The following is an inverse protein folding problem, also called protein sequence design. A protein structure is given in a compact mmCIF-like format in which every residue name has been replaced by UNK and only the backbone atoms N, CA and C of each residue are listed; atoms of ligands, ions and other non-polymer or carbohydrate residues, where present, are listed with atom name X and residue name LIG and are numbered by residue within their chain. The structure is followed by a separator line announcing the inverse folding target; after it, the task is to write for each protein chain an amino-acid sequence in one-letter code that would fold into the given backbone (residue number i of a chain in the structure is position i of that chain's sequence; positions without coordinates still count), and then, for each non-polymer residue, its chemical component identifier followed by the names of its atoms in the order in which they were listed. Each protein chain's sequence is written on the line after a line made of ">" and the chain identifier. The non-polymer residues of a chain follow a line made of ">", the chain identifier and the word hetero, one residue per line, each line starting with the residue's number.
data_IF_503588935005
#
_entry.id   IF_503588935005
#
_cell.length_a   1.000
_cell.length_b   1.000
_cell.length_c   1.000
_cell.angle_alpha   90.00
_cell.angle_beta   90.00
_cell.angle_gamma   90.00
#
_symmetry.space_group_name_H-M   'P 1'
#
loop_
_entity.id
_entity.type
_entity.pdbx_description
1 polymer ?
#
# COMPACT_ATOMS: atom_id res chain seq x y z
N UNK A 1 -50.61 -36.34 -54.69
CA UNK A 1 -49.65 -35.36 -54.21
C UNK A 1 -49.82 -33.91 -54.33
N UNK A 2 -49.73 -32.80 -53.66
CA UNK A 2 -49.44 -31.83 -53.55
C UNK A 2 -48.11 -30.62 -53.68
N UNK A 3 -47.14 -30.91 -54.90
CA UNK A 3 -45.83 -30.75 -54.77
C UNK A 3 -45.47 -29.71 -56.05
N UNK A 4 -45.98 -28.93 -56.00
CA UNK A 4 -46.05 -27.72 -57.11
C UNK A 4 -45.78 -27.83 -58.66
N UNK A 5 -46.63 -28.92 -58.60
CA UNK A 5 -47.02 -29.59 -60.28
C UNK A 5 -47.45 -28.32 -60.64
N UNK A 6 -47.40 -28.11 -62.01
CA UNK A 6 -48.65 -27.33 -63.11
C UNK A 6 -49.64 -28.65 -63.38
N UNK A 7 -50.75 -28.27 -63.90
CA UNK A 7 -51.87 -28.79 -64.12
C UNK A 7 -52.62 -28.23 -65.30
N UNK A 8 -53.49 -29.26 -66.39
CA UNK A 8 -54.35 -28.25 -67.23
C UNK A 8 -55.89 -27.96 -66.83
N UNK A 9 -55.80 -27.26 -66.92
CA UNK A 9 -56.58 -25.75 -66.84
C UNK A 9 -58.37 -26.39 -67.07
N UNK A 10 -58.15 -26.73 -68.74
CA UNK A 10 -59.41 -27.01 -69.31
C UNK A 10 -59.44 -28.72 -68.80
N UNK A 11 -58.77 -29.43 -69.07
CA UNK A 11 -59.27 -31.02 -67.79
C UNK A 11 -59.92 -30.87 -66.87
N UNK A 12 -59.41 -29.90 -65.68
CA UNK A 12 -59.22 -30.01 -65.03
C UNK A 12 -60.33 -28.62 -63.72
N UNK A 13 -61.69 -27.89 -64.63
CA UNK A 13 -61.79 -27.07 -64.51
C UNK A 13 -62.41 -26.29 -62.81
N UNK A 14 -62.97 -27.69 -62.10
CA UNK A 14 -63.38 -27.20 -60.85
C UNK A 14 -61.74 -27.13 -60.24
N UNK A 15 -61.00 -27.70 -60.31
CA UNK A 15 -59.22 -27.26 -60.11
C UNK A 15 -58.87 -26.16 -60.22
N UNK A 16 -58.90 -25.30 -61.66
CA UNK A 16 -58.93 -24.32 -61.64
C UNK A 16 -59.49 -23.08 -61.13
N UNK A 17 -60.73 -23.32 -60.66
CA UNK A 17 -60.85 -22.64 -60.50
C UNK A 17 -60.58 -22.63 -59.02
N UNK A 18 -60.08 -23.33 -58.18
CA UNK A 18 -59.25 -23.42 -56.63
C UNK A 18 -58.06 -22.69 -56.74
N UNK A 19 -57.16 -23.06 -57.58
CA UNK A 19 -55.65 -22.33 -58.20
C UNK A 19 -56.13 -22.18 -59.91
N UNK A 20 -56.07 -21.06 -59.94
CA UNK A 20 -56.55 -19.88 -61.40
C UNK A 20 -54.84 -20.00 -62.14
N UNK A 21 -53.83 -20.06 -61.27
CA UNK A 21 -52.53 -20.36 -61.66
C UNK A 21 -52.41 -21.77 -62.53
N UNK A 22 -53.03 -22.85 -62.52
CA UNK A 22 -52.82 -23.96 -62.91
C UNK A 22 -51.44 -24.17 -62.25
N UNK A 23 -51.46 -24.22 -61.14
CA UNK A 23 -50.28 -24.19 -59.70
C UNK A 23 -50.26 -24.75 -58.80
N UNK A 24 -50.54 -26.49 -58.85
CA UNK A 24 -51.09 -26.88 -57.39
C UNK A 24 -49.56 -26.35 -56.24
N UNK A 25 -49.86 -25.72 -55.16
CA UNK A 25 -48.95 -25.89 -54.09
C UNK A 25 -48.21 -26.73 -54.13
N UNK A 26 -46.87 -26.32 -53.55
CA UNK A 26 -45.74 -27.44 -52.68
C UNK A 26 -46.42 -27.17 -51.56
N UNK A 27 -46.87 -28.43 -50.90
CA UNK A 27 -47.49 -28.45 -48.62
C UNK A 27 -45.90 -29.64 -48.47
N UNK A 28 -44.89 -29.66 -48.76
CA UNK A 28 -43.94 -30.69 -48.76
C UNK A 28 -43.22 -29.42 -46.80
N UNK A 29 -43.38 -30.12 -45.85
CA UNK A 29 -43.29 -28.86 -44.88
C UNK A 29 -43.85 -27.75 -44.13
N UNK A 30 -44.53 -27.69 -45.06
CA UNK A 30 -45.71 -26.89 -44.80
C UNK A 30 -47.32 -27.14 -44.09
N UNK A 31 -47.00 -25.95 -42.84
CA UNK A 31 -48.18 -26.13 -42.06
C UNK A 31 -49.81 -24.93 -42.54
N UNK A 32 -50.79 -25.72 -42.68
CA UNK A 32 -51.79 -24.69 -42.86
C UNK A 32 -52.33 -23.85 -41.93
N UNK A 33 -52.11 -22.47 -42.25
CA UNK A 33 -52.52 -21.23 -41.43
C UNK A 33 -53.69 -20.82 -42.23
N UNK A 34 -55.11 -20.13 -41.47
CA UNK A 34 -55.89 -19.88 -41.47
C UNK A 34 -55.36 -18.25 -42.46
N UNK A 35 -55.88 -17.64 -43.57
CA UNK A 35 -55.81 -16.56 -43.72
C UNK A 35 -55.85 -15.57 -42.83
N UNK A 36 -55.25 -14.61 -42.62
CA UNK A 36 -55.74 -13.32 -41.38
C UNK A 36 -56.85 -12.75 -42.21
N UNK A 37 -57.54 -11.71 -41.44
CA UNK A 37 -58.33 -10.94 -41.87
C UNK A 37 -57.50 -9.73 -42.64
N UNK A 38 -56.42 -9.44 -43.01
CA UNK A 38 -55.90 -8.49 -43.82
C UNK A 38 -54.12 -9.21 -43.21
N UNK A 39 -53.00 -8.15 -44.20
CA UNK A 39 -52.02 -8.69 -44.08
C UNK A 39 -51.00 -9.26 -44.78
N UNK A 40 -52.39 -10.91 -45.29
CA UNK A 40 -51.50 -11.61 -45.96
C UNK A 40 -52.45 -12.12 -47.01
N UNK A 41 -52.00 -12.13 -49.14
CA UNK A 41 -52.55 -13.00 -49.66
C UNK A 41 -52.88 -14.28 -49.05
N UNK A 42 -53.62 -14.81 -50.69
CA UNK A 42 -54.16 -16.61 -50.17
C UNK A 42 -52.86 -17.13 -50.78
N UNK A 43 -52.63 -18.36 -49.96
CA UNK A 43 -51.22 -19.11 -50.66
C UNK A 43 -49.95 -18.49 -50.94
N UNK A 44 -49.91 -17.40 -50.06
CA UNK A 44 -48.54 -16.49 -49.43
C UNK A 44 -47.99 -17.58 -48.48
N UNK A 45 -46.20 -17.17 -48.48
CA UNK A 45 -45.79 -18.50 -47.41
C UNK A 45 -45.26 -17.31 -46.39
N UNK A 46 -44.95 -17.82 -45.16
CA UNK A 46 -44.83 -17.38 -43.85
C UNK A 46 -43.64 -18.41 -43.42
N UNK A 47 -42.25 -17.63 -43.08
CA UNK A 47 -40.78 -18.66 -42.85
C UNK A 47 -41.31 -19.38 -41.34
N UNK A 48 -40.95 -19.31 -40.30
CA UNK A 48 -41.09 -20.00 -38.74
C UNK A 48 -40.46 -19.20 -38.35
N UNK A 49 -40.12 -18.35 -36.99
CA UNK A 49 -39.92 -17.96 -36.25
C UNK A 49 -40.35 -17.81 -34.78
N UNK A 50 -39.25 -17.45 -33.78
CA UNK A 50 -39.54 -17.29 -32.29
C UNK A 50 -40.17 -15.64 -32.14
N UNK A 51 -40.94 -15.91 -31.54
CA UNK A 51 -41.44 -14.25 -30.77
C UNK A 51 -40.50 -13.43 -30.16
N UNK A 52 -40.38 -12.30 -30.09
CA UNK A 52 -39.48 -11.37 -29.20
C UNK A 52 -39.82 -11.92 -28.11
N UNK A 53 -38.35 -12.36 -27.38
CA UNK A 53 -38.30 -12.18 -25.67
C UNK A 53 -37.12 -11.97 -25.50
N UNK A 54 -37.09 -11.61 -24.00
CA UNK A 54 -35.74 -11.72 -23.19
C UNK A 54 -36.08 -11.94 -22.55
N UNK A 55 -34.69 -13.02 -21.62
CA UNK A 55 -33.87 -13.21 -20.44
C UNK A 55 -33.55 -12.32 -19.11
N UNK A 56 -33.57 -12.58 -18.41
CA UNK A 56 -33.19 -12.03 -16.63
C UNK A 56 -31.63 -13.12 -17.00
N UNK A 57 -30.35 -12.53 -16.80
CA UNK A 57 -29.21 -12.97 -16.60
C UNK A 57 -28.21 -12.16 -14.81
N UNK A 58 -27.84 -13.17 -14.12
CA UNK A 58 -27.06 -12.72 -13.43
C UNK A 58 -25.56 -13.13 -13.19
N UNK A 59 -24.56 -12.76 -12.68
CA UNK A 59 -23.26 -12.81 -12.74
C UNK A 59 -23.11 -13.16 -11.18
N UNK A 60 -22.46 -14.44 -10.91
CA UNK A 60 -21.59 -14.58 -9.87
C UNK A 60 -20.53 -13.78 -9.13
N UNK A 61 -20.80 -12.98 -7.80
CA UNK A 61 -19.56 -12.88 -6.77
C UNK A 61 -18.18 -12.96 -7.11
N UNK A 62 -17.45 -12.52 -7.49
CA UNK A 62 -15.86 -12.82 -7.66
C UNK A 62 -14.74 -12.34 -6.03
N UNK A 63 -13.94 -13.01 -5.62
CA UNK A 63 -13.21 -12.71 -4.35
C UNK A 63 -12.03 -12.50 -5.37
N UNK A 64 -11.54 -11.25 -5.34
CA UNK A 64 -10.09 -11.72 -6.02
C UNK A 64 -9.13 -11.63 -4.64
N UNK A 65 -9.29 -11.79 -3.41
CA UNK A 65 -8.22 -12.21 -2.96
C UNK A 65 -7.39 -10.97 -2.42
N UNK A 66 -6.38 -11.44 -1.26
CA UNK A 66 -5.65 -10.37 -0.78
C UNK A 66 -4.33 -10.45 -1.88
N UNK A 67 -3.59 -8.93 -1.90
CA UNK A 67 -2.34 -8.74 -2.96
C UNK A 67 -1.82 -7.98 -1.85
N UNK A 68 -0.35 -8.59 -1.62
CA UNK A 68 1.05 -7.81 -0.74
C UNK A 68 1.40 -6.83 -1.80
N UNK A 69 1.74 -5.54 -1.47
CA UNK A 69 2.54 -4.53 -1.78
C UNK A 69 3.76 -4.74 -2.29
N UNK A 70 4.59 -3.99 -3.45
CA UNK A 70 6.30 -4.14 -2.73
C UNK A 70 6.40 -3.70 -1.62
N UNK A 71 8.19 -4.14 -1.22
CA UNK A 71 8.94 -3.73 -0.26
C UNK A 71 9.28 -2.68 -0.29
N UNK A 72 8.77 -1.80 0.77
CA UNK A 72 9.74 -0.55 0.83
C UNK A 72 10.62 0.12 2.31
N UNK A 73 12.22 0.00 1.61
CA UNK A 73 13.10 0.25 3.09
C UNK A 73 13.31 1.75 3.21
N UNK A 74 12.98 2.40 4.49
CA UNK A 74 13.62 4.05 5.07
C UNK A 74 14.90 3.70 5.23
N UNK A 75 15.60 2.64 5.78
CA UNK A 75 16.83 2.76 5.64
C UNK A 75 17.44 3.55 6.62
N UNK A 76 18.92 3.46 7.03
CA UNK A 76 19.22 4.79 7.96
C UNK A 76 18.59 5.80 8.06
N UNK A 77 18.27 6.51 9.58
CA UNK A 77 18.05 7.89 9.42
C UNK A 77 18.94 8.20 10.94
N UNK A 78 19.73 9.46 10.26
CA UNK A 78 20.48 10.35 11.29
C UNK A 78 19.90 11.35 12.09
N UNK A 79 19.92 11.55 13.35
CA UNK A 79 19.14 12.70 14.46
C UNK A 79 19.95 13.66 13.73
N UNK A 80 19.56 15.10 14.57
CA UNK A 80 20.07 16.36 14.41
C UNK A 80 21.48 16.28 15.74
N UNK A 81 22.51 17.17 15.80
CA UNK A 81 23.46 17.24 16.56
C UNK A 81 23.46 18.72 17.98
N UNK A 82 23.11 17.91 19.16
CA UNK A 82 23.21 18.59 19.91
C UNK A 82 23.31 17.79 21.31
N UNK A 83 23.63 18.84 22.84
CA UNK A 83 24.15 18.10 24.04
C UNK A 83 25.55 18.66 24.38
N UNK A 84 25.76 19.53 23.52
CA UNK A 84 27.03 20.23 23.90
C UNK A 84 26.32 20.91 25.03
N UNK A 85 27.72 20.94 26.14
CA UNK A 85 27.74 21.76 27.57
C UNK A 85 28.35 21.58 28.22
N UNK A 86 29.23 22.87 29.03
CA UNK A 86 30.31 23.02 29.66
C UNK A 86 29.93 22.80 31.42
N UNK A 87 31.07 22.01 31.96
CA UNK A 87 31.57 22.18 33.19
C UNK A 87 31.99 23.07 34.15
N UNK A 88 31.68 23.64 35.64
CA UNK A 88 32.16 24.35 36.23
C UNK A 88 32.82 23.65 37.48
N UNK A 89 34.82 23.47 37.26
CA UNK A 89 35.51 22.84 38.39
C UNK A 89 36.19 23.85 39.42
N UNK A 90 35.94 23.30 40.67
CA UNK A 90 36.61 24.18 41.56
C UNK A 90 37.38 23.13 42.21
N UNK A 91 38.60 23.22 43.07
CA UNK A 91 39.14 22.57 44.23
C UNK A 91 40.37 23.20 45.33
N UNK A 92 40.86 22.22 46.26
CA UNK A 92 41.67 23.31 47.15
C UNK A 92 42.70 21.95 46.95
N UNK A 93 44.16 22.37 46.82
CA UNK A 93 45.19 21.88 46.81
C UNK A 93 45.47 20.89 48.55
N UNK A 94 46.21 20.28 48.44
CA UNK A 94 46.68 19.88 49.86
C UNK A 94 47.49 20.36 50.84
N UNK A 95 47.44 20.85 51.92
CA UNK A 95 48.28 21.72 53.06
C UNK A 95 49.37 21.11 52.39
N UNK A 96 50.42 21.91 52.60
CA UNK A 96 52.46 21.59 52.38
C UNK A 96 53.23 22.40 51.90
N UNK A 97 54.13 21.96 51.76
CA UNK A 97 55.41 23.32 52.28
C UNK A 97 56.04 24.09 53.04
N UNK A 98 55.70 23.20 54.67
CA UNK A 98 56.42 23.71 55.67
C UNK A 98 57.28 23.35 55.70
N UNK A 99 58.34 24.12 55.95
CA UNK A 99 59.74 24.19 55.91
C UNK A 99 60.45 25.48 56.66
N UNK A 100 61.72 25.34 57.29
CA UNK A 100 62.71 26.52 58.39
C UNK A 100 63.71 26.73 57.66
N UNK A 101 64.14 27.91 58.26
CA UNK A 101 65.79 27.97 57.92
C UNK A 101 66.10 28.42 58.60
N UNK A 102 67.37 28.01 59.33
CA UNK A 102 68.37 28.35 60.23
C UNK A 102 69.45 29.65 59.75
N UNK A 103 69.27 31.19 60.21
CA UNK A 103 70.47 31.80 60.02
C UNK A 103 71.04 32.23 61.31
N UNK A 104 72.43 31.91 61.66
CA UNK A 104 72.75 32.10 62.70
C UNK A 104 73.71 33.51 62.90
N UNK A 105 72.74 34.39 63.52
CA UNK A 105 73.45 35.74 64.14
C UNK A 105 74.15 35.74 64.99
N UNK A 106 75.28 37.03 65.53
CA UNK A 106 75.85 37.34 66.28
C UNK A 106 75.06 38.30 67.33
N UNK A 107 74.78 37.79 68.51
CA UNK A 107 73.80 38.66 69.27
C UNK A 107 75.13 39.10 70.66
N UNK A 108 75.75 40.26 70.91
CA UNK A 108 76.56 40.63 71.14
C UNK A 108 75.38 41.03 72.83
N UNK A 109 75.75 40.37 73.78
CA UNK A 109 75.01 40.85 75.19
C UNK A 109 75.80 41.10 76.17
N UNK A 110 75.78 42.20 76.56
CA UNK A 110 76.85 42.13 77.66
C UNK A 110 75.89 41.73 78.90
N UNK A 111 77.23 40.55 79.92
CA UNK A 111 76.99 39.71 80.21
C UNK A 111 77.60 40.48 81.93
N UNK A 112 77.21 40.10 83.03
CA UNK A 112 78.18 40.87 84.26
C UNK A 112 78.88 39.38 84.56
N UNK A 113 80.31 39.65 85.15
CA UNK A 113 80.82 38.75 85.29
C UNK A 113 80.58 38.54 87.31
N UNK A 114 80.77 37.38 87.92
CA UNK A 114 80.29 37.50 89.76
C UNK A 114 81.86 38.16 90.43
N UNK A 115 82.53 38.75 89.30
CA UNK A 115 84.12 39.62 90.01
C UNK A 115 83.99 40.84 89.43
N UNK A 116 82.89 41.56 89.37
CA UNK A 116 82.23 42.59 89.13
C UNK A 116 83.11 43.62 87.96
N UNK A 117 82.91 42.50 86.70
CA UNK A 117 83.65 43.22 85.04
C UNK A 117 82.63 42.50 84.22
N UNK A 118 81.98 43.87 83.63
CA UNK A 118 80.93 43.44 82.13
C UNK A 118 82.11 43.12 81.15
N UNK A 119 81.44 41.92 80.57
CA UNK A 119 82.52 41.56 79.54
C UNK A 119 80.82 41.11 78.32
N UNK A 120 81.04 41.49 77.18
CA UNK A 120 80.45 41.33 75.90
C UNK A 120 81.30 39.89 75.45
N UNK A 121 79.58 38.71 75.63
CA UNK A 121 79.64 37.60 75.30
C UNK A 121 78.67 37.76 73.93
N UNK A 122 79.65 37.20 72.85
CA UNK A 122 78.90 37.05 71.49
C UNK A 122 78.79 35.83 71.33
N UNK A 123 77.13 35.50 71.72
CA UNK A 123 76.66 34.58 71.64
C UNK A 123 75.36 33.82 70.13
N UNK A 124 75.57 33.01 69.49
CA UNK A 124 75.23 32.27 68.68
C UNK A 124 73.09 32.92 68.91
N UNK A 125 72.79 33.17 67.94
CA UNK A 125 71.19 33.83 68.17
C UNK A 125 70.40 33.51 66.88
N UNK A 126 69.94 32.54 67.54
CA UNK A 126 68.30 32.07 66.32
C UNK A 126 67.68 33.67 66.24
N UNK A 127 68.06 33.99 64.92
CA UNK A 127 67.02 35.01 64.22
C UNK A 127 65.45 35.10 63.36
N UNK A 128 64.30 35.53 63.47
CA UNK A 128 63.15 35.42 62.62
C UNK A 128 63.64 36.07 61.34
N UNK A 129 63.48 35.55 60.10
CA UNK A 129 63.32 36.23 59.07
C UNK A 129 61.84 37.12 58.90
N UNK A 130 62.18 37.93 57.86
CA UNK A 130 60.64 38.83 57.84
C UNK A 130 59.73 37.97 57.01
N UNK A 131 58.26 38.38 56.90
CA UNK A 131 57.48 37.55 55.88
C UNK A 131 57.83 37.58 54.73
N UNK A 132 58.01 36.59 53.84
CA UNK A 132 58.40 35.96 52.55
C UNK A 132 57.75 35.25 52.10
N UNK A 133 57.50 34.63 50.44
CA UNK A 133 57.51 33.58 49.98
C UNK A 133 56.00 32.96 49.86
N UNK A 134 54.78 34.32 49.35
CA UNK A 134 53.52 34.48 48.51
C UNK A 134 54.31 33.84 47.34
N UNK A 135 53.62 32.55 47.10
CA UNK A 135 53.50 32.59 45.61
C UNK A 135 52.25 31.50 45.29
N UNK A 136 52.08 31.18 43.92
CA UNK A 136 51.00 30.71 43.38
C UNK A 136 51.10 29.55 42.88
N UNK A 137 50.60 28.18 42.48
CA UNK A 137 50.77 26.96 41.66
C UNK A 137 49.41 27.19 40.29
N UNK A 138 49.88 26.92 39.46
CA UNK A 138 49.28 26.13 38.21
C UNK A 138 48.67 24.81 38.79
N UNK A 139 47.08 24.98 38.79
CA UNK A 139 46.66 23.04 38.51
C UNK A 139 45.92 23.22 37.65
N UNK A 140 46.55 22.06 36.48
CA UNK A 140 45.62 21.52 35.29
C UNK A 140 45.37 20.28 35.42
N UNK A 141 44.27 19.78 34.57
CA UNK A 141 43.66 18.08 35.04
C UNK A 141 43.01 18.30 33.87
N UNK A 142 42.41 16.86 32.99
CA UNK A 142 41.53 16.77 32.47
C UNK A 142 40.48 15.57 33.25
N UNK A 143 39.35 16.04 32.97
CA UNK A 143 38.02 15.56 33.17
C UNK A 143 37.84 13.99 32.57
N UNK A 144 37.76 12.92 33.38
CA UNK A 144 37.59 11.36 32.99
C UNK A 144 36.47 11.31 31.61
N UNK A 145 36.93 10.45 31.15
CA UNK A 145 35.50 10.54 29.56
C UNK A 145 34.48 10.31 30.16
N UNK A 146 33.36 10.74 29.74
CA UNK A 146 32.33 10.35 30.06
C UNK A 146 31.34 11.07 28.75
N UNK A 147 29.80 9.88 29.17
CA UNK A 147 28.54 10.79 27.91
C UNK A 147 27.85 10.09 27.07
N UNK A 148 28.91 8.36 26.91
CA UNK A 148 28.35 7.78 25.93
C UNK A 148 26.58 7.28 26.50
N UNK A 149 25.66 7.60 25.45
CA UNK A 149 24.49 7.54 25.97
C UNK A 149 23.87 7.03 24.45
N UNK A 150 22.40 6.52 24.38
CA UNK A 150 21.90 5.85 23.41
C UNK A 150 20.52 6.25 23.49
N UNK A 151 19.87 6.73 22.48
CA UNK A 151 17.91 6.77 22.80
C UNK A 151 17.45 6.30 21.90
N UNK A 152 15.87 6.19 22.20
CA UNK A 152 15.38 5.29 21.51
C UNK A 152 13.74 5.36 21.29
N UNK A 153 13.54 5.66 19.63
CA UNK A 153 12.88 6.29 18.98
C UNK A 153 11.61 5.26 18.51
N UNK A 154 10.84 5.66 19.56
CA UNK A 154 9.62 4.57 18.44
C UNK A 154 8.41 5.38 17.72
N UNK A 155 8.56 4.78 15.85
CA UNK A 155 7.85 5.49 14.86
C UNK A 155 6.64 4.95 14.86
N UNK A 156 6.41 3.63 15.25
CA UNK A 156 4.64 3.47 15.20
C UNK A 156 4.17 2.82 13.83
N UNK A 157 3.24 2.16 13.91
CA UNK A 157 2.08 1.99 12.85
C UNK A 157 1.67 2.75 11.97
N UNK A 158 1.38 2.29 10.65
CA UNK A 158 0.55 3.00 9.67
C UNK A 158 0.07 2.49 8.30
N UNK A 159 -1.30 2.90 7.81
CA UNK A 159 -1.83 1.62 6.79
C UNK A 159 -2.08 2.98 5.90
N UNK A 160 -2.22 2.27 4.55
CA UNK A 160 -2.23 3.18 3.30
C UNK A 160 -3.79 2.60 2.60
N UNK A 161 -4.24 3.73 2.17
CA UNK A 161 -5.92 3.07 1.09
C UNK A 161 -5.00 2.98 -0.34
N UNK A 162 -5.61 2.49 -0.92
CA UNK A 162 -5.35 2.27 -2.44
C UNK A 162 -6.75 2.27 -3.58
N UNK A 163 -6.92 3.20 -4.33
CA UNK A 163 -8.17 2.83 -5.23
C UNK A 163 -8.07 2.12 -6.05
N UNK A 164 -8.82 1.64 -6.16
CA UNK A 164 -9.01 0.58 -7.83
C UNK A 164 -9.38 0.38 -8.93
N UNK A 165 -10.48 1.60 -8.74
CA UNK A 165 -11.52 2.35 -9.39
C UNK A 165 -12.80 1.07 -10.20
N UNK A 166 -13.36 1.53 -11.17
CA UNK A 166 -14.49 0.76 -11.89
C UNK A 166 -13.80 -0.38 -13.07
N UNK A 167 -14.41 -1.08 -13.17
CA UNK A 167 -13.83 -2.23 -14.06
C UNK A 167 -15.47 -2.27 -15.06
N UNK A 168 -15.13 -3.26 -16.05
CA UNK A 168 -16.84 -3.78 -17.01
C UNK A 168 -16.33 -5.33 -17.30
N UNK A 169 -17.68 -6.03 -18.22
CA UNK A 169 -17.35 -7.18 -18.66
C UNK A 169 -17.54 -7.24 -20.08
N UNK A 170 -16.93 -7.96 -21.21
CA UNK A 170 -17.44 -8.35 -22.50
C UNK A 170 -18.30 -9.70 -22.25
N UNK A 171 -19.90 -9.69 -22.23
CA UNK A 171 -20.63 -10.45 -22.49
C UNK A 171 -21.27 -11.40 -23.44
N UNK A 172 -20.68 -12.52 -23.98
CA UNK A 172 -21.36 -13.13 -25.03
C UNK A 172 -22.44 -14.05 -24.88
N UNK A 173 -23.71 -14.12 -25.58
CA UNK A 173 -24.75 -15.03 -25.54
C UNK A 173 -24.76 -16.13 -26.42
N UNK A 174 -24.33 -17.46 -26.88
CA UNK A 174 -24.60 -18.20 -27.61
C UNK A 174 -25.83 -18.94 -28.17
N UNK A 175 -25.71 -18.71 -29.56
CA UNK A 175 -27.08 -19.47 -29.97
C UNK A 175 -28.09 -20.41 -29.64
N UNK A 176 -28.69 -20.51 -29.43
CA UNK A 176 -29.42 -21.74 -29.12
C UNK A 176 -31.04 -21.97 -29.61
N UNK A 177 -31.24 -23.32 -30.05
CA UNK A 177 -32.55 -23.69 -30.64
C UNK A 177 -31.66 -24.95 -32.09
N UNK A 178 -32.85 -25.48 -32.08
CA UNK A 178 -32.77 -26.44 -33.40
C UNK A 178 -32.81 -25.63 -34.87
N UNK A 179 -32.75 -26.01 -36.11
CA UNK A 179 -32.99 -25.46 -37.25
C UNK A 179 -34.42 -25.08 -37.58
N UNK A 180 -35.44 -25.57 -37.25
CA UNK A 180 -36.67 -24.83 -37.27
C UNK A 180 -37.31 -24.72 -35.80
N UNK A 181 -37.78 -24.14 -36.19
CA UNK A 181 -39.47 -23.97 -34.59
C UNK A 181 -40.69 -24.45 -34.99
N UNK A 182 -41.06 -25.51 -34.34
CA UNK A 182 -41.52 -26.94 -34.44
C UNK A 182 -42.72 -26.10 -33.13
N UNK A 183 -43.97 -26.56 -33.43
CA UNK A 183 -44.42 -27.02 -32.22
C UNK A 183 -45.19 -28.90 -32.41
N UNK A 184 -45.60 -29.34 -31.75
CA UNK A 184 -45.65 -31.00 -31.53
C UNK A 184 -46.59 -31.18 -33.22
N UNK A 185 -46.37 -32.06 -33.99
CA UNK A 185 -46.78 -32.26 -35.30
C UNK A 185 -46.50 -33.35 -35.55
N UNK A 186 -47.28 -33.99 -36.51
CA UNK A 186 -47.13 -35.31 -37.24
C UNK A 186 -47.29 -35.20 -38.76
N UNK A 187 -46.55 -35.99 -39.34
CA UNK A 187 -46.36 -36.01 -40.59
C UNK A 187 -47.45 -37.02 -41.55
N UNK A 188 -48.25 -36.22 -42.41
CA UNK A 188 -49.16 -36.55 -43.35
C UNK A 188 -48.95 -36.05 -44.60
N UNK A 189 -48.87 -37.16 -45.74
CA UNK A 189 -49.01 -36.35 -47.23
C UNK A 189 -50.39 -35.69 -47.63
N UNK A 190 -50.05 -34.45 -48.03
CA UNK A 190 -50.69 -33.52 -48.30
C UNK A 190 -51.54 -34.21 -49.83
N UNK A 191 -52.56 -34.16 -50.06
CA UNK A 191 -53.16 -34.89 -51.24
C UNK A 191 -54.35 -33.66 -52.20
N UNK A 192 -54.96 -33.93 -53.11
CA UNK A 192 -56.12 -32.56 -53.25
C UNK A 192 -56.65 -33.76 -54.76
N UNK A 193 -57.75 -33.41 -54.64
CA UNK A 193 -58.94 -33.78 -55.55
C UNK A 193 -58.79 -33.61 -56.59
N UNK A 194 -58.87 -34.23 -57.83
CA UNK A 194 -59.10 -33.71 -59.05
C UNK A 194 -59.54 -33.16 -59.94
N UNK A 195 -61.14 -33.79 -59.65
CA UNK A 195 -62.02 -33.82 -60.66
C UNK A 195 -63.43 -33.98 -59.26
#
# INVERSE_FOLDING_TARGET
>A
LMQGQTFDKSAYPKLAAAYPSGVIPDMRGWTIKGKPASGRAVLSQEQDGIKSHTHSASASSTDLGTKTTSSFDYGTKSTNNIGAHTHSVSGTAASAGNHTHSVTGASAVSQWSQNGSVHKVVSAASVNTSAAGAHTHSVSGTAASAGAHAHTVGIGAHTHSVAIGSHGHTITVNAAGNAENTVKNIAFNYIVRLA
#
